data_IF_985228377602
#
_entry.id   IF_985228377602
#
_cell.length_a   1.000
_cell.length_b   1.000
_cell.length_c   1.000
_cell.angle_alpha   90.00
_cell.angle_beta   90.00
_cell.angle_gamma   90.00
#
_symmetry.space_group_name_H-M   'P 1'
#
loop_
_entity.id
_entity.type
_entity.pdbx_description
1 polymer ?
#
# COMPACT_ATOMS: atom_id res chain seq x y z
N UNK A 1 -37.73 36.68 45.23
CA UNK A 1 -37.63 36.74 43.73
C UNK A 1 -36.02 35.92 43.69
N UNK A 2 -35.72 34.27 43.05
CA UNK A 2 -35.05 33.95 42.58
C UNK A 2 -35.00 33.89 41.25
N UNK A 3 -33.52 34.27 40.73
CA UNK A 3 -33.09 34.52 39.41
C UNK A 3 -32.18 32.92 39.49
N UNK A 4 -33.11 32.16 38.32
CA UNK A 4 -32.48 31.06 38.10
C UNK A 4 -31.65 31.47 37.18
N UNK A 5 -30.04 31.04 37.07
CA UNK A 5 -29.40 31.33 36.02
C UNK A 5 -29.14 30.06 34.92
N UNK A 6 -29.69 29.79 33.41
CA UNK A 6 -29.65 28.99 32.70
C UNK A 6 -28.37 28.88 32.06
N UNK A 7 -26.85 28.21 32.53
CA UNK A 7 -25.80 27.96 31.88
C UNK A 7 -26.11 26.59 30.55
N UNK A 8 -25.99 27.39 29.50
CA UNK A 8 -26.12 26.62 28.15
C UNK A 8 -24.66 26.31 28.62
N UNK A 9 -24.72 24.80 29.01
CA UNK A 9 -22.92 23.77 28.13
C UNK A 9 -23.21 23.83 26.68
N UNK A 10 -22.90 24.71 25.84
CA UNK A 10 -22.53 24.18 24.35
C UNK A 10 -21.79 23.12 24.52
N UNK A 11 -21.81 21.59 24.89
CA UNK A 11 -21.15 20.56 24.27
C UNK A 11 -20.61 20.35 22.52
N UNK A 12 -19.50 21.40 22.03
CA UNK A 12 -19.16 21.17 21.23
C UNK A 12 -18.93 20.37 20.59
N UNK A 13 -19.17 19.14 20.38
CA UNK A 13 -18.59 18.06 19.29
C UNK A 13 -17.57 18.42 18.63
N UNK A 14 -16.24 18.43 19.00
CA UNK A 14 -15.12 18.41 18.08
C UNK A 14 -15.32 17.19 17.76
N UNK A 15 -15.47 16.86 16.47
CA UNK A 15 -15.71 15.91 15.42
C UNK A 15 -13.91 15.74 15.87
N UNK A 16 -13.46 14.94 16.08
CA UNK A 16 -12.05 14.82 15.87
C UNK A 16 -11.49 14.37 14.54
N UNK A 17 -10.83 14.86 13.40
CA UNK A 17 -10.58 14.73 12.37
C UNK A 17 -9.58 13.82 12.23
N UNK A 18 -9.60 12.75 11.74
CA UNK A 18 -8.42 11.74 11.52
C UNK A 18 -6.71 11.96 11.17
N UNK A 19 -6.32 12.37 12.31
CA UNK A 19 -4.82 12.87 12.55
C UNK A 19 -3.65 11.86 12.05
N UNK A 20 -4.25 10.47 11.38
CA UNK A 20 -3.70 9.77 11.20
C UNK A 20 -2.32 10.28 9.49
N UNK A 21 -1.18 11.10 10.23
CA UNK A 21 -0.47 11.43 9.27
C UNK A 21 0.44 10.11 9.65
N UNK A 22 1.86 10.31 8.35
CA UNK A 22 2.77 9.52 7.87
C UNK A 22 3.86 9.97 8.65
N UNK A 23 4.64 9.12 9.24
CA UNK A 23 5.96 9.14 9.67
C UNK A 23 6.99 8.44 9.44
N UNK A 24 8.24 8.92 9.07
CA UNK A 24 9.09 7.94 8.06
C UNK A 24 9.63 7.18 9.33
N UNK A 25 9.79 7.50 10.81
CA UNK A 25 10.46 6.78 11.77
C UNK A 25 9.58 5.58 12.00
N UNK A 26 9.21 5.67 11.68
CA UNK A 26 8.20 4.03 11.90
C UNK A 26 8.47 3.70 10.52
N UNK A 27 9.06 3.92 9.28
CA UNK A 27 9.32 2.67 8.55
C UNK A 27 9.62 1.52 8.54
N UNK A 28 9.63 0.09 8.48
CA UNK A 28 9.92 -0.95 8.71
C UNK A 28 10.03 -2.06 7.70
N UNK A 29 10.24 -2.70 7.71
CA UNK A 29 10.17 -3.83 6.32
C UNK A 29 10.01 -5.54 7.33
N UNK A 30 9.36 -6.26 6.50
CA UNK A 30 8.94 -7.45 7.45
C UNK A 30 8.75 -8.70 5.47
N UNK A 31 9.55 -9.51 5.22
CA UNK A 31 9.31 -11.13 4.99
C UNK A 31 8.29 -11.47 4.47
N UNK A 32 7.05 -12.02 3.47
CA UNK A 32 6.46 -12.99 3.45
C UNK A 32 7.12 -14.18 2.57
N UNK A 33 6.50 -15.03 3.21
CA UNK A 33 7.71 -16.75 2.71
C UNK A 33 6.98 -17.67 3.32
N UNK A 34 5.16 -17.51 3.68
CA UNK A 34 4.50 -18.90 4.08
C UNK A 34 4.25 -20.00 2.69
N UNK A 35 4.02 -19.48 1.32
CA UNK A 35 3.37 -20.17 0.73
C UNK A 35 4.96 -20.04 -0.61
N UNK A 36 5.08 -20.14 -1.98
CA UNK A 36 5.87 -20.25 -2.94
C UNK A 36 6.63 -19.31 -3.07
N UNK A 37 6.40 -17.87 -2.96
CA UNK A 37 6.50 -16.72 -2.93
C UNK A 37 7.07 -16.07 -1.96
N UNK A 38 8.59 -15.91 -1.95
CA UNK A 38 9.09 -14.91 -1.01
C UNK A 38 9.25 -13.25 -1.22
N UNK A 39 8.87 -12.09 -0.48
CA UNK A 39 9.12 -10.89 -1.06
C UNK A 39 9.22 -9.96 0.52
N UNK A 40 10.10 -9.16 0.17
CA UNK A 40 10.25 -8.00 1.35
C UNK A 40 8.99 -6.94 1.26
N UNK A 41 8.03 -6.56 1.75
CA UNK A 41 7.28 -5.46 2.26
C UNK A 41 7.94 -4.50 3.01
N UNK A 42 8.06 -3.50 2.54
CA UNK A 42 7.80 -2.10 3.17
C UNK A 42 6.43 -1.30 3.32
N UNK A 43 6.60 -0.79 4.70
CA UNK A 43 5.23 0.18 5.11
C UNK A 43 5.24 1.21 4.39
N UNK A 44 5.67 1.75 3.72
CA UNK A 44 5.57 2.46 2.77
C UNK A 44 4.91 2.80 1.46
N UNK A 45 5.10 2.15 0.94
CA UNK A 45 3.82 1.60 -0.16
C UNK A 45 4.62 0.76 -1.49
N UNK A 46 6.08 0.19 -1.39
CA UNK A 46 6.64 -0.82 -1.55
C UNK A 46 7.03 -1.85 -1.15
N UNK A 47 6.97 -2.90 -2.30
CA UNK A 47 7.08 -4.43 -2.10
C UNK A 47 8.14 -5.00 -2.43
N UNK A 48 8.95 -5.83 -2.47
CA UNK A 48 10.28 -6.45 -3.26
C UNK A 48 11.48 -5.60 -2.48
N UNK A 49 12.26 -5.33 -3.53
CA UNK A 49 13.37 -4.45 -3.64
C UNK A 49 13.67 -3.41 -4.01
N UNK A 50 14.46 -2.51 -3.88
CA UNK A 50 14.56 -1.08 -4.48
C UNK A 50 16.15 -1.27 -4.54
N UNK A 51 16.39 -0.10 -5.63
CA UNK A 51 18.23 0.18 -5.49
C UNK A 51 18.65 0.83 -3.97
N UNK A 52 17.98 1.14 -3.73
CA UNK A 52 18.33 2.17 -2.39
C UNK A 52 18.68 0.85 -0.78
N UNK A 53 17.73 -0.14 -1.14
CA UNK A 53 17.25 -1.72 -0.32
C UNK A 53 18.34 -2.61 -1.00
N UNK A 54 19.45 -3.22 -1.61
CA UNK A 54 19.72 -3.83 -2.03
C UNK A 54 19.89 -5.37 -2.11
N UNK A 55 19.98 -5.36 -0.08
CA UNK A 55 19.87 -6.34 0.84
C UNK A 55 18.72 -6.87 1.40
N UNK A 56 17.73 -6.32 0.48
CA UNK A 56 16.00 -6.84 0.59
C UNK A 56 15.68 -8.07 -0.48
N UNK A 57 15.03 -8.89 -0.35
CA UNK A 57 14.37 -9.54 -1.24
C UNK A 57 13.32 -9.37 -1.80
N UNK A 58 13.22 -9.33 -3.43
CA UNK A 58 12.75 -9.26 -4.47
C UNK A 58 11.72 -10.24 -4.86
N UNK A 59 10.83 -10.04 -5.05
CA UNK A 59 9.79 -11.94 -5.52
C UNK A 59 10.57 -12.64 -6.13
N UNK A 60 10.57 -14.22 -5.17
CA UNK A 60 11.28 -14.78 -5.30
C UNK A 60 10.38 -16.09 -5.57
N UNK A 61 10.46 -16.93 -6.77
CA UNK A 61 9.83 -17.86 -7.03
C UNK A 61 11.03 -19.11 -7.49
N UNK A 62 10.75 -20.43 -6.70
CA UNK A 62 10.03 -21.14 -5.63
C UNK A 62 10.83 -20.21 -4.01
N UNK A 63 9.92 -20.54 -3.38
CA UNK A 63 10.83 -19.67 -1.85
C UNK A 63 12.31 -20.62 -1.95
N UNK A 64 13.42 -19.61 -1.44
CA UNK A 64 14.64 -19.75 -1.35
C UNK A 64 15.43 -20.51 -2.14
N UNK A 65 14.76 -20.41 -3.66
CA UNK A 65 15.51 -20.57 -4.46
C UNK A 65 16.51 -20.12 -5.34
N UNK A 66 16.65 -18.49 -4.98
CA UNK A 66 17.30 -17.37 -5.57
C UNK A 66 16.53 -17.18 -6.83
N UNK A 67 15.68 -17.58 -7.10
CA UNK A 67 15.24 -17.08 -8.06
C UNK A 67 14.69 -16.09 -8.52
N UNK A 68 14.49 -14.98 -9.18
CA UNK A 68 13.84 -13.84 -9.02
C UNK A 68 13.24 -13.59 -9.90
N UNK A 69 11.98 -12.64 -9.93
CA UNK A 69 11.45 -12.61 -11.37
C UNK A 69 10.86 -11.17 -11.34
N UNK A 70 10.48 -10.32 -9.90
CA UNK A 70 10.15 -8.79 -10.02
C UNK A 70 10.92 -8.31 -8.72
N UNK A 71 11.41 -7.06 -9.27
CA UNK A 71 12.19 -6.49 -8.51
C UNK A 71 11.32 -5.66 -7.36
N UNK A 72 10.57 -4.75 -7.58
CA UNK A 72 9.67 -4.44 -6.86
C UNK A 72 8.28 -4.13 -6.97
N UNK A 73 7.20 -4.17 -6.21
CA UNK A 73 5.96 -3.44 -6.87
C UNK A 73 5.65 -2.08 -6.15
N UNK A 74 4.77 -1.31 -6.71
CA UNK A 74 4.49 0.06 -5.91
C UNK A 74 3.02 0.87 -6.16
N UNK A 75 2.86 0.85 -5.66
CA UNK A 75 0.25 1.34 -5.17
C UNK A 75 1.25 3.09 -5.99
N UNK A 76 0.69 3.54 -7.36
CA UNK A 76 0.22 4.47 -7.49
C UNK A 76 -0.92 5.16 -7.39
N UNK A 77 -0.86 6.80 -7.00
CA UNK A 77 -2.34 7.66 -7.71
C UNK A 77 -2.30 8.52 -8.21
N UNK A 78 -3.16 8.78 -9.30
CA UNK A 78 -2.98 10.07 -9.67
C UNK A 78 -4.73 10.64 -9.50
N UNK A 79 -4.24 12.18 -9.57
CA UNK A 79 -5.55 12.46 -9.20
C UNK A 79 -5.42 13.67 -10.68
N UNK A 80 -6.09 14.79 -10.77
CA UNK A 80 -6.39 16.20 -11.32
C UNK A 80 -6.84 17.10 -10.13
N UNK A 81 -6.19 17.95 -10.51
CA UNK A 81 -6.42 19.22 -9.64
C UNK A 81 -6.53 20.45 -10.14
N UNK A 82 -7.69 21.60 -9.49
CA UNK A 82 -7.47 22.36 -9.74
C UNK A 82 -6.55 23.52 -9.12
N UNK A 83 -5.58 24.22 -9.71
CA UNK A 83 -5.05 24.97 -8.74
C UNK A 83 -5.45 26.34 -8.71
N UNK A 84 -4.55 27.08 -7.32
CA UNK A 84 -4.76 28.52 -7.13
C UNK A 84 -4.63 29.28 -8.40
N UNK A 85 -3.96 28.90 -9.51
CA UNK A 85 -4.06 30.15 -10.59
C UNK A 85 -5.12 29.32 -11.59
N UNK A 86 -6.29 28.39 -11.02
CA UNK A 86 -6.75 27.54 -11.66
C UNK A 86 -6.35 27.18 -13.31
N UNK A 87 -5.75 26.58 -13.13
CA UNK A 87 -5.48 25.64 -14.01
C UNK A 87 -5.70 24.26 -13.49
N UNK A 88 -6.00 23.32 -14.67
CA UNK A 88 -6.08 21.64 -14.16
C UNK A 88 -4.35 21.25 -14.08
N UNK A 89 -3.92 20.48 -13.13
CA UNK A 89 -2.96 19.76 -12.94
C UNK A 89 -2.65 17.97 -12.65
N UNK A 90 -2.64 17.85 -13.55
CA UNK A 90 -2.37 15.97 -12.97
C UNK A 90 -0.99 15.87 -11.69
N UNK A 91 -1.67 15.51 -10.66
CA UNK A 91 -0.83 14.54 -9.23
C UNK A 91 -0.73 13.33 -9.12
N UNK A 92 0.50 12.63 -8.98
CA UNK A 92 1.27 11.58 -9.10
C UNK A 92 1.77 11.08 -7.43
N UNK A 93 1.00 10.19 -6.66
CA UNK A 93 1.96 9.79 -5.51
C UNK A 93 2.07 8.29 -6.12
N UNK A 94 3.31 8.50 -5.84
CA UNK A 94 4.28 7.17 -6.15
C UNK A 94 5.09 6.77 -5.03
N UNK A 95 5.46 5.52 -4.28
CA UNK A 95 7.01 5.56 -3.70
C UNK A 95 7.99 5.73 -4.50
N UNK A 96 9.16 5.25 -3.48
CA UNK A 96 10.45 5.13 -4.14
C UNK A 96 11.06 6.21 -5.33
N UNK A 97 10.01 7.56 -5.47
CA UNK A 97 10.71 8.54 -6.45
C UNK A 97 11.49 9.72 -5.46
N UNK A 98 11.64 10.37 -6.41
CA UNK A 98 12.02 11.98 -5.52
C UNK A 98 11.69 13.01 -6.80
N UNK A 99 11.60 14.49 -5.97
CA UNK A 99 11.32 15.46 -6.90
C UNK A 99 12.81 15.59 -7.68
N UNK A 100 12.94 16.65 -8.81
CA UNK A 100 14.31 16.87 -9.27
C UNK A 100 15.45 17.78 -8.11
N UNK A 101 14.64 18.20 -6.95
CA UNK A 101 15.28 18.49 -5.30
C UNK A 101 15.61 17.35 -4.47
N UNK A 102 15.47 16.22 -4.95
CA UNK A 102 15.74 15.07 -4.22
C UNK A 102 14.55 14.90 -2.97
N UNK A 103 13.20 15.89 -2.93
CA UNK A 103 12.57 15.49 -2.37
C UNK A 103 11.40 13.93 -2.23
N UNK A 104 11.20 13.43 -1.24
CA UNK A 104 10.56 11.85 -1.35
C UNK A 104 9.44 12.54 -1.85
N UNK A 105 8.93 11.28 -2.61
CA UNK A 105 7.30 11.65 -2.98
C UNK A 105 6.74 10.39 -2.66
N UNK A 106 7.21 9.56 -1.37
CA UNK A 106 7.08 8.48 -0.91
C UNK A 106 5.28 8.25 -0.15
N UNK A 107 4.87 7.38 0.18
CA UNK A 107 4.10 7.36 1.21
C UNK A 107 4.91 6.88 2.55
N UNK A 108 3.82 7.34 3.88
CA UNK A 108 5.22 6.82 4.97
C UNK A 108 3.73 6.33 5.72
N UNK A 109 4.48 5.92 6.96
CA UNK A 109 3.67 4.61 7.78
C UNK A 109 3.13 5.45 8.65
N UNK A 110 1.52 5.61 8.90
CA UNK A 110 0.88 6.02 10.26
C UNK A 110 1.50 5.59 11.17
N UNK A 111 1.77 6.26 12.46
CA UNK A 111 2.17 5.26 13.47
C UNK A 111 0.48 4.98 14.15
N UNK A 112 1.22 3.40 15.19
CA UNK A 112 0.53 2.95 16.13
C UNK A 112 -0.63 1.46 15.36
N UNK A 113 0.22 1.44 14.06
CA UNK A 113 -0.46 -0.44 13.57
C UNK A 113 0.88 -1.30 13.62
N UNK A 114 1.64 -0.66 14.28
CA UNK A 114 3.03 -2.02 14.61
C UNK A 114 3.30 -1.67 16.02
N UNK A 115 4.12 -2.55 16.71
CA UNK A 115 4.76 -2.80 18.13
C UNK A 115 5.80 -1.18 17.58
N UNK A 116 5.71 -0.44 18.50
CA UNK A 116 6.95 0.80 18.14
C UNK A 116 8.58 0.11 18.43
N UNK A 117 8.83 -0.51 19.59
CA UNK A 117 10.07 -1.39 19.53
C UNK A 117 10.07 -2.82 18.54
N UNK A 118 9.26 -3.38 17.73
CA UNK A 118 9.63 -4.11 16.65
C UNK A 118 9.98 -3.20 15.49
N UNK A 119 11.22 -4.02 14.70
CA UNK A 119 11.47 -3.67 13.88
C UNK A 119 10.77 -4.08 12.25
N UNK A 120 10.18 -4.97 13.06
CA UNK A 120 9.00 -5.45 11.70
C UNK A 120 7.72 -5.12 11.80
N UNK A 121 6.53 -4.74 10.39
CA UNK A 121 5.63 -4.73 10.35
C UNK A 121 4.63 -5.50 11.51
N UNK A 122 3.12 -4.79 11.50
CA UNK A 122 2.87 -5.73 12.07
C UNK A 122 2.60 -7.37 11.22
N UNK A 123 2.56 -8.34 11.48
CA UNK A 123 2.08 -9.80 10.72
C UNK A 123 1.31 -10.60 12.00
N UNK A 124 0.75 -11.64 11.07
CA UNK A 124 -0.35 -11.80 11.89
C UNK A 124 0.07 -13.34 12.38
N UNK A 125 1.52 -13.83 12.40
CA UNK A 125 2.48 -14.72 12.81
C UNK A 125 3.16 -14.76 14.32
N UNK A 126 3.20 -13.14 14.38
CA UNK A 126 4.21 -12.95 15.06
C UNK A 126 3.54 -11.80 15.71
N UNK A 127 3.02 -12.21 17.33
CA UNK A 127 2.22 -11.01 18.02
C UNK A 127 3.47 -10.08 18.61
N UNK A 128 4.42 -10.36 18.52
CA UNK A 128 5.80 -9.27 18.95
C UNK A 128 5.19 -8.24 18.14
N UNK A 129 4.79 -8.10 17.03
CA UNK A 129 4.83 -7.12 15.81
C UNK A 129 3.52 -6.09 15.92
N UNK A 130 2.51 -6.65 16.89
CA UNK A 130 1.57 -6.25 16.83
C UNK A 130 1.32 -4.95 17.90
N UNK A 131 0.38 -3.78 17.33
CA UNK A 131 0.61 -2.59 18.84
C UNK A 131 0.14 -3.21 19.83
N UNK A 132 0.19 -2.39 20.74
CA UNK A 132 -0.59 -2.70 22.05
C UNK A 132 -2.07 -2.09 21.99
N UNK A 133 -2.83 -1.66 21.11
CA UNK A 133 -3.93 -0.82 20.68
C UNK A 133 -4.09 -0.32 18.98
N UNK A 134 -4.63 -1.10 17.76
CA UNK A 134 -5.13 -0.59 16.91
C UNK A 134 -5.33 1.05 16.79
N UNK A 135 -4.98 1.82 16.43
CA UNK A 135 -6.08 3.01 16.58
C UNK A 135 -7.34 3.46 15.44
N UNK A 136 -7.58 2.03 14.64
CA UNK A 136 -8.56 2.31 14.02
C UNK A 136 -9.88 1.54 14.60
N UNK A 137 -9.58 0.32 16.22
CA UNK A 137 -10.73 -0.21 16.48
C UNK A 137 -10.70 0.44 18.08
N UNK A 138 -10.78 1.78 17.98
CA UNK A 138 -10.80 2.14 19.80
C UNK A 138 -11.64 2.70 19.99
N UNK A 139 -12.79 2.68 19.07
CA UNK A 139 -14.19 3.23 18.94
C UNK A 139 -14.82 1.20 19.19
N UNK A 140 -14.99 0.54 19.51
CA UNK A 140 -15.04 -0.78 19.08
C UNK A 140 -15.51 -1.01 20.88
N UNK A 141 -17.07 -0.89 20.72
CA UNK A 141 -17.32 -0.60 22.49
C UNK A 141 -17.48 -1.89 23.43
N UNK A 142 -17.17 -3.00 22.63
CA UNK A 142 -17.06 -4.60 23.06
C UNK A 142 -15.76 -4.70 23.96
N UNK A 143 -14.66 -4.09 22.95
CA UNK A 143 -12.97 -4.28 23.16
C UNK A 143 -12.23 -3.55 22.66
N UNK A 144 -12.41 -1.95 23.18
CA UNK A 144 -11.36 -0.80 22.84
C UNK A 144 -10.37 -1.15 22.61
N UNK A 145 -10.18 -0.88 20.93
CA UNK A 145 -8.83 -0.96 20.31
C UNK A 145 -7.97 -2.57 20.44
N UNK A 146 -8.96 -3.60 20.56
CA UNK A 146 -8.26 -5.11 19.85
C UNK A 146 -6.88 -5.41 20.52
N UNK A 147 -6.68 -4.67 21.59
CA UNK A 147 -5.62 -5.55 22.56
C UNK A 147 -4.99 -6.49 22.80
N UNK A 148 -3.91 -7.31 22.45
CA UNK A 148 -3.80 -8.76 22.08
C UNK A 148 -4.31 -9.43 21.40
N UNK A 149 -5.36 -8.28 20.33
CA UNK A 149 -5.60 -9.42 19.03
C UNK A 149 -5.28 -8.94 17.91
N UNK A 150 -5.63 -9.60 16.97
CA UNK A 150 -4.94 -9.32 15.26
C UNK A 150 -6.59 -8.58 14.52
N UNK A 151 -5.69 -7.66 14.16
CA UNK A 151 -6.52 -6.60 13.65
C UNK A 151 -6.40 -7.63 11.55
N UNK A 152 -7.43 -8.39 11.76
CA UNK A 152 -7.67 -9.15 10.42
C UNK A 152 -8.00 -8.75 9.42
N UNK A 153 -8.41 -9.07 8.00
CA UNK A 153 -9.06 -8.31 7.26
C UNK A 153 -10.75 -9.14 7.23
N UNK A 154 -10.53 -10.00 7.80
CA UNK A 154 -12.21 -10.50 8.03
C UNK A 154 -12.91 -11.05 9.76
N UNK A 155 -11.83 -9.91 10.01
CA UNK A 155 -12.25 -9.80 11.76
C UNK A 155 -11.39 -9.87 12.88
N UNK A 156 -11.85 -9.48 14.05
CA UNK A 156 -10.90 -9.68 15.42
C UNK A 156 -10.38 -10.93 15.23
N UNK A 157 -9.50 -11.29 15.43
CA UNK A 157 -8.59 -12.96 15.68
C UNK A 157 -8.93 -13.69 14.22
N UNK A 158 -9.37 -13.25 13.27
CA UNK A 158 -9.72 -13.98 11.92
C UNK A 158 -8.60 -14.46 11.08
N UNK A 159 -7.79 -15.26 11.09
CA UNK A 159 -6.95 -15.86 10.62
C UNK A 159 -6.94 -16.42 9.27
N UNK A 160 -7.38 -15.74 8.49
CA UNK A 160 -8.13 -16.91 7.21
C UNK A 160 -7.12 -17.45 6.27
N UNK A 161 -5.82 -15.96 6.36
CA UNK A 161 -4.74 -16.45 5.39
C UNK A 161 -3.85 -16.96 6.49
N UNK A 162 -2.57 -17.56 5.66
CA UNK A 162 -1.65 -18.17 6.73
C UNK A 162 -0.63 -17.04 7.33
N UNK A 163 -0.42 -16.28 6.32
CA UNK A 163 0.45 -14.98 6.71
C UNK A 163 -0.76 -13.53 5.85
N UNK A 164 -0.43 -12.73 7.31
CA UNK A 164 -1.13 -11.42 6.78
C UNK A 164 -0.79 -10.16 7.21
N UNK A 165 0.05 -9.38 6.24
CA UNK A 165 0.57 -8.02 7.00
C UNK A 165 -0.47 -7.20 7.37
N UNK A 166 -0.24 -5.79 7.96
CA UNK A 166 -1.77 -4.67 7.82
C UNK A 166 -0.13 -3.77 8.50
N UNK A 167 -1.16 -2.70 7.44
CA UNK A 167 -0.61 -1.21 7.99
C UNK A 167 -1.08 -0.44 6.97
N UNK A 168 -1.05 1.33 7.71
CA UNK A 168 -1.68 2.11 6.93
C UNK A 168 -0.29 2.96 6.63
N UNK A 169 -0.61 4.02 5.49
CA UNK A 169 0.30 5.29 5.01
C UNK A 169 -0.31 6.14 4.47
N UNK A 170 0.15 7.04 4.69
CA UNK A 170 -0.60 8.46 3.85
C UNK A 170 0.53 9.17 2.96
N UNK A 171 0.08 10.03 2.17
CA UNK A 171 1.06 10.81 1.36
C UNK A 171 0.90 12.32 1.89
N UNK A 172 0.59 12.46 2.98
CA UNK A 172 1.17 13.92 3.51
C UNK A 172 2.74 14.59 3.60
N UNK A 173 3.20 13.63 3.19
CA UNK A 173 4.56 13.82 3.08
C UNK A 173 5.16 13.91 2.03
N UNK A 174 4.25 13.50 0.85
CA UNK A 174 4.84 13.50 -0.75
C UNK A 174 4.89 15.59 -0.73
N UNK A 175 6.03 15.63 -1.72
CA UNK A 175 6.60 16.82 -1.44
C UNK A 175 5.86 17.28 -3.16
N UNK A 176 4.74 18.47 -3.10
CA UNK A 176 4.56 19.20 -4.63
C UNK A 176 5.03 20.13 -4.86
N UNK A 177 5.69 20.31 -5.39
CA UNK A 177 6.60 21.95 -5.99
C UNK A 177 5.68 22.95 -6.06
N UNK A 178 5.65 23.90 -5.05
CA UNK A 178 5.24 24.74 -4.81
C UNK A 178 3.47 24.91 -4.58
N UNK A 179 3.31 24.03 -3.82
CA UNK A 179 1.79 23.93 -3.14
C UNK A 179 0.58 24.64 -4.00
N UNK A 180 0.16 24.10 -5.42
CA UNK A 180 -0.46 24.80 -5.79
C UNK A 180 -1.91 24.68 -6.16
N UNK A 181 -2.89 24.26 -4.68
CA UNK A 181 -3.93 24.04 -4.31
C UNK A 181 -3.91 23.58 -2.98
N UNK A 182 -5.03 23.90 -2.57
CA UNK A 182 -5.55 23.35 -0.27
C UNK A 182 -6.12 22.01 -0.74
N UNK A 183 -5.43 20.75 -0.13
CA UNK A 183 -6.20 19.48 -0.20
C UNK A 183 -6.27 19.73 1.18
N UNK A 184 -5.87 20.40 2.13
CA UNK A 184 -6.92 20.23 3.17
C UNK A 184 -6.85 21.81 3.89
N UNK A 185 -8.09 21.89 4.00
CA UNK A 185 -8.42 23.29 4.91
C UNK A 185 -8.66 23.56 6.06
N UNK A 186 -8.01 22.50 6.76
CA UNK A 186 -7.94 22.18 8.15
C UNK A 186 -6.72 21.90 8.76
N UNK A 187 -5.69 21.54 7.84
CA UNK A 187 -4.04 21.63 7.68
C UNK A 187 -3.45 22.02 6.17
N UNK A 188 -3.33 23.41 6.78
CA UNK A 188 -2.41 23.95 5.23
C UNK A 188 -0.91 23.41 5.43
N UNK A 189 -0.34 22.66 6.36
CA UNK A 189 1.19 22.34 5.80
C UNK A 189 1.39 20.59 5.14
N UNK A 190 0.29 20.18 5.38
CA UNK A 190 -0.10 19.08 4.74
C UNK A 190 -0.06 18.79 3.02
N UNK A 191 0.57 18.03 3.00
CA UNK A 191 0.99 17.93 1.42
C UNK A 191 0.56 17.02 0.63
N UNK A 192 1.26 16.33 -0.55
CA UNK A 192 0.45 15.16 -1.40
C UNK A 192 -0.88 15.52 -1.69
N UNK A 193 -1.66 14.80 -2.00
CA UNK A 193 -3.07 14.65 -2.22
C UNK A 193 -3.91 14.36 -0.97
N UNK A 194 -3.77 14.29 0.24
CA UNK A 194 -4.43 14.08 1.04
C UNK A 194 -4.84 12.72 1.32
N UNK A 195 -4.26 11.82 0.84
CA UNK A 195 -4.75 10.11 0.56
C UNK A 195 -4.52 9.99 1.99
N UNK A 196 -5.03 8.44 2.33
CA UNK A 196 -4.94 7.79 3.36
C UNK A 196 -5.20 6.07 2.85
N UNK A 197 -4.17 5.60 3.27
CA UNK A 197 -4.46 4.07 2.27
C UNK A 197 -4.02 3.07 3.81
N UNK A 198 -4.96 2.03 3.67
CA UNK A 198 -4.97 0.78 4.27
C UNK A 198 -4.40 -0.21 3.38
N UNK A 199 -2.58 -1.05 4.04
CA UNK A 199 -2.95 -2.09 3.04
C UNK A 199 -2.36 -3.24 3.57
N UNK A 200 -2.93 -4.21 3.14
CA UNK A 200 -2.71 -5.72 3.66
C UNK A 200 -2.19 -6.93 2.64
N UNK A 201 -1.48 -7.26 2.79
CA UNK A 201 -0.49 -8.60 2.05
C UNK A 201 -0.91 -9.68 2.38
N UNK A 202 -1.77 -10.77 1.97
CA UNK A 202 -1.77 -12.13 2.60
C UNK A 202 -1.19 -13.05 1.35
N UNK A 203 -1.27 -13.88 2.03
CA UNK A 203 -0.37 -15.32 1.68
C UNK A 203 -1.13 -16.77 2.47
N UNK A 204 -1.46 -17.80 0.94
CA UNK A 204 -1.73 -19.18 1.62
C UNK A 204 -1.23 -20.14 0.78
N UNK A 205 -1.16 -20.79 1.80
CA UNK A 205 -0.85 -22.01 1.08
C UNK A 205 -1.39 -23.22 0.07
N UNK A 206 -2.50 -23.14 -0.04
CA UNK A 206 -3.37 -23.93 -1.06
C UNK A 206 -3.14 -23.69 -2.22
N UNK A 207 -2.98 -24.97 -2.73
CA UNK A 207 -2.44 -25.21 -4.13
C UNK A 207 -2.81 -24.12 -5.27
N UNK A 208 -3.88 -23.85 -5.16
CA UNK A 208 -4.82 -23.14 -6.09
C UNK A 208 -4.17 -21.67 -6.01
N UNK A 209 -4.01 -21.50 -4.52
CA UNK A 209 -3.24 -19.85 -4.85
C UNK A 209 -1.44 -19.96 -4.00
N UNK A 210 -0.75 -21.00 -3.73
CA UNK A 210 0.24 -20.95 -3.11
C UNK A 210 1.51 -19.68 -4.21
N UNK A 211 0.97 -19.52 -5.10
CA UNK A 211 1.88 -19.55 -6.26
C UNK A 211 1.25 -17.98 -6.67
N UNK A 212 0.47 -17.29 -5.17
CA UNK A 212 -0.12 -16.08 -5.42
C UNK A 212 0.16 -15.13 -4.33
N UNK A 213 0.55 -13.70 -4.21
CA UNK A 213 0.44 -12.53 -2.96
C UNK A 213 -0.70 -11.69 -3.20
N UNK A 214 -1.85 -11.59 -2.64
CA UNK A 214 -3.09 -10.63 -2.74
C UNK A 214 -2.20 -9.47 -1.92
N UNK A 215 -2.54 -8.54 -2.64
CA UNK A 215 -2.21 -6.81 -1.78
C UNK A 215 -3.53 -6.00 -2.17
N UNK A 216 -3.67 -5.85 -0.65
CA UNK A 216 -4.85 -4.92 -0.93
C UNK A 216 -5.06 -3.85 -0.56
N UNK A 217 -5.42 -2.65 -1.19
CA UNK A 217 -5.21 -1.29 -0.93
C UNK A 217 -6.51 -0.48 -0.78
N UNK A 218 -7.05 -0.20 0.38
CA UNK A 218 -8.31 0.68 1.08
C UNK A 218 -8.11 2.17 1.36
N UNK A 219 -7.95 2.97 -0.15
CA UNK A 219 -7.74 4.03 -0.32
C UNK A 219 -8.83 5.31 -0.01
N UNK A 220 -8.52 6.22 0.63
CA UNK A 220 -9.27 7.37 1.33
C UNK A 220 -8.69 8.67 0.66
N UNK A 221 -9.99 9.50 0.31
CA UNK A 221 -9.41 10.63 0.65
C UNK A 221 -9.74 11.55 1.70
N UNK A 222 -8.67 11.66 2.53
CA UNK A 222 -8.68 12.04 3.87
C UNK A 222 -8.13 13.94 4.24
N UNK A 223 -8.33 13.86 3.11
CA UNK A 223 -8.44 15.67 2.74
C UNK A 223 -10.02 16.70 2.96
N UNK A 224 -9.88 17.59 2.35
CA UNK A 224 -10.73 18.79 2.61
C UNK A 224 -10.98 18.61 0.53
N UNK A 225 -10.29 18.58 0.21
CA UNK A 225 -10.42 18.89 -1.35
C UNK A 225 -11.22 17.41 -2.14
N UNK A 226 -11.98 17.52 -2.77
CA UNK A 226 -12.71 16.81 -3.44
C UNK A 226 -12.28 16.49 -4.86
N UNK A 227 -11.96 15.21 -5.09
CA UNK A 227 -11.36 14.83 -6.84
C UNK A 227 -12.14 14.24 -7.60
N UNK A 228 -12.51 14.94 -8.84
CA UNK A 228 -13.20 14.84 -9.45
C UNK A 228 -13.02 13.39 -10.36
N UNK A 229 -11.56 13.35 -10.54
CA UNK A 229 -10.88 12.06 -10.87
C UNK A 229 -9.81 11.66 -10.11
N UNK A 230 -9.32 9.96 -10.20
CA UNK A 230 -8.15 9.49 -9.55
C UNK A 230 -8.46 8.48 -10.06
N UNK A 231 -7.34 8.26 -10.61
CA UNK A 231 -6.16 6.50 -10.99
C UNK A 231 -5.83 5.99 -10.28
N UNK A 232 -5.80 4.64 -10.47
CA UNK A 232 -4.74 3.97 -9.75
C UNK A 232 -4.11 3.24 -10.26
N UNK A 233 -2.84 2.77 -10.14
CA UNK A 233 -1.74 2.07 -10.79
C UNK A 233 -1.02 1.39 -9.92
N UNK A 234 -0.43 0.30 -10.27
CA UNK A 234 0.94 -0.64 -9.94
C UNK A 234 1.92 -0.90 -10.67
N UNK A 235 2.75 0.15 -10.20
CA UNK A 235 4.14 0.40 -11.27
C UNK A 235 4.95 -1.18 -10.94
N UNK A 236 4.82 -2.23 -12.05
CA UNK A 236 5.67 -3.14 -11.89
C UNK A 236 6.93 -3.25 -12.38
N UNK A 237 8.25 -3.32 -11.50
CA UNK A 237 9.65 -3.82 -12.13
C UNK A 237 10.14 -5.22 -12.14
N UNK A 238 10.14 -5.58 -13.90
CA UNK A 238 9.97 -6.61 -13.72
C UNK A 238 11.56 -7.28 -13.07
N UNK A 239 11.88 -8.38 -13.48
CA UNK A 239 13.49 -8.97 -13.26
C UNK A 239 12.93 -10.75 -13.34
N UNK A 240 12.95 -11.05 -14.22
CA UNK A 240 12.29 -12.24 -14.72
C UNK A 240 13.88 -12.59 -14.96
N UNK A 241 13.71 -13.86 -14.66
CA UNK A 241 15.18 -14.61 -15.05
C UNK A 241 16.57 -14.25 -13.73
N UNK A 242 16.36 -12.86 -13.30
CA UNK A 242 16.85 -12.88 -12.02
C UNK A 242 18.09 -11.68 -12.26
N UNK A 243 18.88 -11.42 -11.02
CA UNK A 243 19.94 -10.35 -11.64
C UNK A 243 20.83 -10.00 -12.41
N UNK A 244 21.04 -9.31 -13.35
CA UNK A 244 22.16 -9.12 -14.09
C UNK A 244 20.96 -9.50 -15.56
N UNK A 245 19.85 -10.64 -15.42
CA UNK A 245 18.88 -10.79 -16.73
C UNK A 245 18.58 -10.13 -17.43
N UNK A 246 17.61 -9.69 -16.62
CA UNK A 246 16.40 -8.34 -16.96
C UNK A 246 16.17 -7.39 -18.24
N UNK A 247 17.43 -7.88 -18.52
CA UNK A 247 17.59 -7.01 -20.21
C UNK A 247 17.20 -7.48 -21.27
N UNK A 248 16.49 -8.29 -21.13
CA UNK A 248 15.62 -8.75 -22.20
C UNK A 248 13.91 -9.62 -22.02
N UNK A 249 13.75 -9.03 -21.03
CA UNK A 249 12.62 -9.29 -20.41
C UNK A 249 11.28 -8.51 -21.17
N UNK A 250 10.65 -9.29 -22.00
CA UNK A 250 9.50 -8.50 -22.43
C UNK A 250 8.05 -8.54 -21.61
N UNK A 251 7.54 -7.61 -21.16
CA UNK A 251 6.34 -7.50 -20.87
C UNK A 251 5.04 -7.36 -22.02
N UNK A 252 4.00 -7.95 -22.02
CA UNK A 252 2.44 -7.54 -22.67
C UNK A 252 1.55 -7.35 -21.83
N UNK A 253 -0.09 -7.40 -22.24
CA UNK A 253 -0.96 -7.25 -21.29
C UNK A 253 -2.17 -8.19 -21.97
N UNK A 254 -2.56 -8.93 -21.40
CA UNK A 254 -3.94 -9.72 -21.37
C UNK A 254 -5.58 -8.86 -21.24
N UNK A 255 -6.17 -8.49 -22.52
CA UNK A 255 -7.60 -7.45 -21.96
C UNK A 255 -8.46 -8.39 -21.80
N UNK A 256 -8.69 -9.83 -22.01
CA UNK A 256 -9.64 -10.58 -21.27
C UNK A 256 -9.66 -11.21 -20.47
N UNK A 257 -8.31 -11.17 -19.38
CA UNK A 257 -8.16 -11.62 -18.18
C UNK A 257 -7.56 -10.44 -17.32
N UNK A 258 -7.56 -9.44 -17.84
CA UNK A 258 -6.62 -8.23 -16.90
C UNK A 258 -5.52 -8.48 -16.61
N UNK A 259 -4.33 -8.96 -17.21
CA UNK A 259 -3.33 -9.56 -16.56
C UNK A 259 -2.39 -8.73 -17.35
N UNK A 260 -1.27 -8.28 -16.18
CA UNK A 260 -0.10 -7.35 -17.24
C UNK A 260 1.04 -8.85 -16.83
N UNK A 261 1.82 -9.41 -17.52
CA UNK A 261 2.80 -10.35 -17.32
C UNK A 261 3.53 -9.69 -18.04
N UNK A 262 4.93 -10.82 -17.68
CA UNK A 262 6.36 -10.45 -18.05
C UNK A 262 6.93 -11.72 -18.06
N UNK A 263 7.82 -11.95 -19.28
CA UNK A 263 8.58 -12.84 -19.72
C UNK A 263 9.64 -12.85 -19.83
N UNK A 264 11.16 -13.79 -19.66
CA UNK A 264 12.32 -13.55 -20.13
C UNK A 264 12.32 -14.02 -21.71
N UNK A 265 12.93 -13.39 -22.60
CA UNK A 265 12.51 -13.73 -24.09
C UNK A 265 13.37 -14.99 -24.45
N UNK A 266 14.56 -14.72 -24.04
CA UNK A 266 15.65 -16.33 -24.13
C UNK A 266 15.45 -17.43 -23.10
N UNK A 267 14.48 -17.13 -22.60
CA UNK A 267 14.36 -19.17 -21.53
C UNK A 267 15.35 -18.97 -20.76
N UNK A 268 16.86 -17.89 -20.29
CA UNK A 268 17.77 -18.39 -19.71
C UNK A 268 18.53 -17.45 -18.74
N UNK A 269 17.80 -18.07 -17.55
CA UNK A 269 17.57 -17.34 -16.43
C UNK A 269 19.14 -17.00 -15.70
N UNK A 270 20.09 -16.14 -14.58
CA UNK A 270 20.74 -16.17 -14.56
C UNK A 270 21.16 -17.43 -13.43
N UNK A 271 22.47 -17.43 -12.87
CA UNK A 271 23.40 -18.85 -12.46
C UNK A 271 22.00 -19.35 -11.54
N UNK A 272 21.13 -18.36 -10.70
CA UNK A 272 20.77 -19.38 -9.61
C UNK A 272 19.25 -20.17 -10.01
N UNK A 273 19.11 -20.03 -11.53
CA UNK A 273 18.40 -21.08 -12.34
C UNK A 273 19.05 -22.37 -12.85
N UNK A 274 19.97 -21.87 -12.75
CA UNK A 274 21.14 -23.11 -13.16
C UNK A 274 20.60 -23.47 -14.79
N UNK A 275 20.11 -24.83 -14.62
CA UNK A 275 19.13 -25.58 -16.33
C UNK A 275 17.45 -25.42 -15.92
N UNK A 276 17.01 -24.72 -14.59
CA UNK A 276 15.86 -24.79 -14.71
C UNK A 276 15.08 -23.45 -15.53
N UNK A 277 14.14 -23.73 -16.11
CA UNK A 277 13.14 -22.89 -17.27
C UNK A 277 12.89 -22.10 -16.41
N UNK A 278 13.17 -20.61 -17.05
CA UNK A 278 12.46 -19.31 -16.41
C UNK A 278 10.89 -19.07 -16.89
N UNK A 279 10.31 -18.95 -15.80
CA UNK A 279 8.77 -18.60 -15.60
C UNK A 279 8.19 -17.51 -16.16
N UNK A 280 7.19 -17.27 -15.40
CA UNK A 280 6.36 -15.79 -16.01
C UNK A 280 6.21 -15.36 -14.84
N UNK A 281 6.13 -13.75 -14.46
CA UNK A 281 5.85 -13.01 -13.25
C UNK A 281 4.73 -12.26 -13.97
N UNK A 282 3.07 -12.59 -12.49
CA UNK A 282 2.11 -11.26 -13.52
C UNK A 282 1.22 -10.97 -12.18
N UNK A 283 0.75 -9.51 -13.02
CA UNK A 283 -0.06 -9.08 -11.66
C UNK A 283 -1.85 -9.01 -12.61
N UNK A 284 -2.64 -8.90 -11.67
CA UNK A 284 -4.05 -8.45 -12.37
C UNK A 284 -4.72 -8.04 -11.11
N UNK A 285 -5.71 -6.97 -11.60
CA UNK A 285 -6.47 -6.58 -10.72
C UNK A 285 -7.43 -7.10 -10.34
N UNK A 286 -8.12 -7.51 -9.18
CA UNK A 286 -9.00 -8.55 -9.27
C UNK A 286 -10.15 -7.36 -9.15
N UNK A 287 -10.17 -6.92 -7.94
CA UNK A 287 -11.31 -5.79 -8.11
C UNK A 287 -10.61 -4.57 -7.92
N UNK A 288 -10.90 -2.98 -9.04
CA UNK A 288 -10.89 -1.82 -8.73
C UNK A 288 -12.09 -1.21 -8.15
N UNK A 289 -12.00 0.19 -8.35
CA UNK A 289 -12.84 0.74 -7.53
C UNK A 289 -13.74 1.39 -8.70
N UNK A 290 -14.93 0.35 -8.67
CA UNK A 290 -16.12 1.01 -9.59
C UNK A 290 -17.33 1.41 -8.54
N UNK A 291 -18.30 1.63 -9.53
CA UNK A 291 -19.80 2.09 -9.12
C UNK A 291 -20.58 1.27 -9.80
N UNK A 292 -21.13 0.30 -9.28
CA UNK A 292 -21.99 -1.42 -10.01
C UNK A 292 -23.99 -0.61 -10.21
N UNK A 293 -23.56 0.70 -9.66
CA UNK A 293 -25.12 1.40 -10.03
C UNK A 293 -25.33 2.17 -10.88
N UNK A 294 -24.38 3.36 -10.97
CA UNK A 294 -24.29 3.65 -12.23
C UNK A 294 -24.27 3.94 -13.86
N UNK A 295 -24.34 2.60 -13.68
CA UNK A 295 -24.38 2.52 -15.40
C UNK A 295 -23.38 1.96 -16.41
N UNK A 296 -22.25 2.61 -15.55
CA UNK A 296 -21.23 2.80 -16.20
C UNK A 296 -20.12 1.97 -15.99
N UNK A 297 -19.07 1.35 -16.95
CA UNK A 297 -18.31 0.52 -17.17
C UNK A 297 -16.99 1.38 -16.49
N UNK A 298 -16.97 1.63 -15.08
CA UNK A 298 -16.11 2.34 -14.51
C UNK A 298 -14.46 1.56 -14.26
N UNK A 299 -14.51 0.26 -14.56
CA UNK A 299 -12.82 -0.16 -14.34
C UNK A 299 -12.88 -1.12 -15.84
N UNK A 300 -13.54 -1.20 -16.72
CA UNK A 300 -13.34 -1.96 -17.77
C UNK A 300 -13.67 -3.61 -17.94
N UNK A 301 -14.49 -3.87 -16.82
CA UNK A 301 -14.44 -5.45 -17.16
C UNK A 301 -15.70 -6.21 -17.78
N UNK A 302 -17.02 -4.68 -18.30
CA UNK A 302 -17.86 -5.45 -19.07
C UNK A 302 -18.95 -5.20 -18.01
#
# INVERSE_FOLDING_TARGET
MVKIVHTLLLSSLLMAQSTERGNPDFRRATNIDVNKIRATIFNYGVTGRTMANPGHIPYEWPVNSGQHYLALTALGVGTEVITNDEEIRPLVTIPFRSDQSGNSMAWEPVPGYLNPNSQKIAISDDMTTWPSSWPDKVNDLSDPGWSGSWNGFFGKNQFNAQQEIFYKVSDDKNYILGNPYSRDTTDLARQGAGLLAGVRVLEWKQILIEDVVFILHEIKNDGSYDYDKVSFSMWLADLVGGDGDSGDDTPDFDLIYDVAWSMDSDGIGNAAFGTDPVGVAATSFIETPGNNIDRIDNDGDG
#
